data_IF_326706938127
#
_entry.id   IF_326706938127
#
_cell.length_a   1.000
_cell.length_b   1.000
_cell.length_c   1.000
_cell.angle_alpha   90.00
_cell.angle_beta   90.00
_cell.angle_gamma   90.00
#
_symmetry.space_group_name_H-M   'P 1'
#
loop_
_entity.id
_entity.type
_entity.pdbx_description
1 polymer ?
#
# COMPACT_ATOMS: atom_id res chain seq x y z
N UNK A 1 11.28 -20.78 -9.97
CA UNK A 1 10.51 -19.99 -8.92
C UNK A 1 9.95 -18.94 -10.12
N UNK A 2 8.86 -18.67 -9.86
CA UNK A 2 7.80 -17.61 -10.61
C UNK A 2 8.27 -16.30 -10.05
N UNK A 3 8.37 -15.17 -11.23
CA UNK A 3 8.87 -13.85 -11.32
C UNK A 3 7.58 -12.74 -11.64
N UNK A 4 7.26 -11.91 -11.73
CA UNK A 4 6.80 -10.68 -12.44
C UNK A 4 8.02 -9.91 -12.63
N UNK A 5 8.42 -8.94 -13.96
CA UNK A 5 8.81 -7.71 -13.88
C UNK A 5 8.01 -6.84 -14.28
N UNK A 6 7.86 -5.69 -13.86
CA UNK A 6 6.87 -4.32 -14.20
C UNK A 6 8.15 -3.21 -14.50
N UNK A 7 7.70 -2.79 -15.92
CA UNK A 7 7.99 -1.56 -16.19
C UNK A 7 7.18 -0.87 -16.13
N UNK A 8 7.65 0.71 -15.36
CA UNK A 8 6.95 1.94 -14.83
C UNK A 8 7.84 2.67 -15.34
N UNK A 9 6.97 4.09 -15.28
CA UNK A 9 7.79 5.47 -15.86
C UNK A 9 7.94 5.88 -14.60
N UNK A 10 9.32 6.05 -14.75
CA UNK A 10 10.12 6.94 -13.26
C UNK A 10 9.48 8.38 -13.89
N UNK A 11 9.43 8.89 -14.05
CA UNK A 11 8.20 10.14 -13.97
C UNK A 11 7.05 10.14 -13.56
N UNK A 12 6.02 9.17 -13.79
CA UNK A 12 5.26 9.32 -12.95
C UNK A 12 5.46 8.81 -11.79
N UNK A 13 6.44 7.33 -11.05
CA UNK A 13 6.18 6.58 -9.97
C UNK A 13 7.25 7.88 -8.78
N UNK A 14 8.16 8.46 -9.84
CA UNK A 14 8.86 8.93 -8.18
C UNK A 14 8.02 9.91 -7.82
N UNK A 15 7.65 10.58 -8.28
CA UNK A 15 6.73 11.88 -6.62
C UNK A 15 5.59 11.00 -6.19
N UNK A 16 5.31 10.07 -6.32
CA UNK A 16 4.43 8.69 -5.59
C UNK A 16 5.33 8.22 -4.70
N UNK A 17 6.40 7.90 -4.44
CA UNK A 17 7.03 7.16 -3.93
C UNK A 17 7.40 8.33 -2.67
N UNK A 18 7.38 9.68 -2.19
CA UNK A 18 7.90 10.55 -1.54
C UNK A 18 6.42 10.62 -0.33
N UNK A 19 4.76 10.14 -1.30
CA UNK A 19 3.58 9.99 -0.58
C UNK A 19 3.92 8.95 0.60
N UNK A 20 3.75 7.68 -0.57
CA UNK A 20 4.11 6.14 0.04
C UNK A 20 4.67 6.17 1.08
N UNK A 21 6.49 6.98 0.93
CA UNK A 21 7.00 6.82 2.01
C UNK A 21 6.77 7.66 3.66
N UNK A 22 6.08 8.59 3.16
CA UNK A 22 5.20 9.37 4.15
C UNK A 22 3.76 8.56 4.78
N UNK A 23 3.38 7.70 3.84
CA UNK A 23 2.59 7.42 4.52
C UNK A 23 2.58 5.82 5.49
N UNK A 24 4.01 5.54 4.99
CA UNK A 24 4.73 4.21 5.30
C UNK A 24 4.90 4.89 6.97
N UNK A 25 5.83 6.00 6.39
CA UNK A 25 6.63 6.09 8.48
C UNK A 25 5.18 6.68 9.04
N UNK A 26 3.93 7.04 8.96
CA UNK A 26 2.55 6.86 9.69
C UNK A 26 2.04 5.22 10.19
N UNK A 27 2.65 4.22 9.13
CA UNK A 27 2.31 3.28 9.58
C UNK A 27 3.19 2.90 10.80
N UNK A 28 4.75 3.11 11.10
CA UNK A 28 5.41 2.43 11.59
C UNK A 28 4.80 2.46 13.44
N UNK A 29 4.05 3.31 13.77
CA UNK A 29 3.29 3.26 15.00
C UNK A 29 2.16 2.62 15.35
N UNK A 30 1.11 2.40 13.97
CA UNK A 30 0.19 2.43 14.04
C UNK A 30 -0.55 1.41 13.28
N UNK A 31 -1.39 0.76 13.77
CA UNK A 31 -2.09 -0.50 12.22
C UNK A 31 -2.68 0.75 11.29
N UNK A 32 -2.88 -0.15 9.93
CA UNK A 32 -3.69 0.44 8.84
C UNK A 32 -5.31 0.31 9.10
N UNK A 33 -5.43 -0.54 9.94
CA UNK A 33 -6.89 -0.92 10.82
C UNK A 33 -6.94 -0.80 12.19
N UNK A 34 -7.59 0.01 12.70
CA UNK A 34 -7.94 0.03 14.16
C UNK A 34 -8.56 -1.23 14.82
N UNK A 35 -7.78 -1.93 14.88
CA UNK A 35 -8.29 -3.44 15.27
C UNK A 35 -8.88 -3.61 16.87
N UNK A 36 -10.30 -3.97 16.99
CA UNK A 36 -10.44 -4.21 18.43
C UNK A 36 -10.23 -5.87 18.59
N UNK A 37 -9.40 -6.09 19.84
CA UNK A 37 -9.06 -7.26 20.03
C UNK A 37 -10.39 -8.31 20.45
N UNK A 38 -9.92 -9.46 20.07
CA UNK A 38 -11.47 -10.38 20.06
C UNK A 38 -12.10 -9.98 21.05
N UNK A 39 -13.52 -10.35 21.09
CA UNK A 39 -13.98 -9.59 22.21
C UNK A 39 -14.39 -10.61 23.40
N UNK A 40 -13.56 -11.46 23.92
CA UNK A 40 -13.39 -12.88 24.69
C UNK A 40 -11.79 -12.81 25.77
N UNK A 41 -11.17 -11.86 25.34
CA UNK A 41 -10.09 -11.65 25.62
C UNK A 41 -9.82 -10.49 26.88
N UNK A 42 -10.00 -10.93 29.02
CA UNK A 42 -9.80 -9.48 29.28
C UNK A 42 -8.32 -10.02 29.45
N UNK A 43 -7.37 -10.10 28.75
CA UNK A 43 -5.95 -10.16 28.67
C UNK A 43 -5.08 -9.13 28.32
N UNK A 44 -5.13 -7.44 28.78
CA UNK A 44 -4.32 -6.96 28.27
C UNK A 44 -2.71 -7.02 27.55
N UNK A 45 -2.07 -8.17 27.98
CA UNK A 45 -0.92 -8.41 27.53
C UNK A 45 -0.78 -9.33 26.20
N UNK A 46 -1.89 -9.78 26.02
CA UNK A 46 -2.00 -11.01 25.42
C UNK A 46 -2.54 -9.85 23.86
N UNK A 47 -3.30 -8.84 23.98
CA UNK A 47 -3.90 -8.14 23.25
C UNK A 47 -2.72 -6.90 22.70
N UNK A 48 -1.86 -6.79 23.57
CA UNK A 48 -0.85 -5.54 23.53
C UNK A 48 0.38 -6.45 22.48
N UNK A 49 0.76 -8.26 22.91
CA UNK A 49 1.66 -9.16 22.27
C UNK A 49 0.93 -8.44 20.93
N UNK A 50 -0.19 -9.04 20.92
CA UNK A 50 -0.85 -9.43 19.48
C UNK A 50 -1.10 -7.91 18.40
N UNK A 51 -1.18 -6.96 19.11
CA UNK A 51 -1.46 -5.84 18.37
C UNK A 51 -0.01 -5.09 17.77
N UNK A 52 1.32 -5.83 18.41
CA UNK A 52 2.32 -5.36 18.27
C UNK A 52 3.23 -6.39 16.93
N UNK A 53 2.60 -7.55 17.23
CA UNK A 53 2.80 -8.83 15.88
C UNK A 53 2.56 -8.26 14.72
N UNK A 54 1.02 -7.75 14.41
CA UNK A 54 0.40 -7.11 13.46
C UNK A 54 0.98 -5.94 12.60
N UNK A 55 1.40 -4.94 14.20
CA UNK A 55 1.98 -3.90 13.49
C UNK A 55 3.41 -4.26 12.75
N UNK A 56 4.49 -5.15 13.69
CA UNK A 56 5.47 -5.83 12.94
C UNK A 56 5.42 -6.35 11.19
N UNK A 57 4.45 -7.45 11.47
CA UNK A 57 4.20 -8.06 9.82
C UNK A 57 3.55 -6.65 8.53
N UNK A 58 3.08 -5.86 9.25
CA UNK A 58 2.30 -5.06 8.70
C UNK A 58 3.78 -3.85 7.73
N UNK A 59 4.44 -3.71 8.71
CA UNK A 59 6.14 -3.02 8.48
C UNK A 59 7.25 -3.44 7.75
N UNK A 60 7.30 -4.91 8.46
CA UNK A 60 7.89 -5.85 7.43
C UNK A 60 7.41 -5.99 5.76
N UNK A 61 6.49 -6.13 5.55
CA UNK A 61 5.73 -6.04 3.96
C UNK A 61 6.22 -4.79 3.36
N UNK A 62 5.34 -3.33 4.26
CA UNK A 62 5.66 -2.32 3.48
C UNK A 62 7.36 -1.88 3.29
N UNK A 63 7.90 -2.19 4.30
CA UNK A 63 9.55 -2.62 3.72
C UNK A 63 9.74 -3.11 2.45
N UNK A 64 9.45 -4.31 2.37
CA UNK A 64 9.70 -5.03 1.54
C UNK A 64 8.74 -4.56 0.09
N UNK A 65 7.97 -3.87 0.21
CA UNK A 65 7.37 -3.21 -0.85
C UNK A 65 8.12 -1.72 -1.44
N UNK A 66 8.55 -1.18 -0.09
CA UNK A 66 9.32 0.03 -0.65
C UNK A 66 10.63 -0.01 -1.11
N UNK A 67 11.32 -1.30 -0.90
CA UNK A 67 12.42 -2.29 -1.47
C UNK A 67 12.54 -2.43 -2.74
N UNK A 68 11.49 -2.21 -3.23
CA UNK A 68 11.09 -2.39 -4.88
C UNK A 68 11.59 -1.62 -5.70
N UNK A 69 11.82 -0.52 -5.21
CA UNK A 69 12.20 0.95 -5.55
C UNK A 69 13.21 1.47 -5.45
N UNK A 70 14.20 0.51 -5.75
CA UNK A 70 15.64 0.90 -5.13
C UNK A 70 16.40 1.58 -6.36
N UNK A 71 18.07 1.18 -6.53
CA UNK A 71 19.36 2.07 -7.30
C UNK A 71 18.37 0.90 -8.83
N UNK A 72 18.26 -0.05 -8.58
CA UNK A 72 18.27 -0.42 -9.95
C UNK A 72 16.85 -0.17 -10.55
N UNK A 73 15.71 -0.19 -9.63
CA UNK A 73 14.35 0.88 -10.47
C UNK A 73 14.66 2.36 -10.87
N UNK A 74 15.30 2.98 -9.98
CA UNK A 74 16.01 4.36 -10.82
C UNK A 74 16.85 4.50 -11.74
N UNK A 75 17.42 3.38 -12.14
CA UNK A 75 18.62 2.86 -13.54
C UNK A 75 17.65 2.59 -14.91
N UNK A 76 16.21 1.66 -14.10
CA UNK A 76 15.75 0.95 -15.67
C UNK A 76 14.25 1.35 -15.57
N UNK A 77 14.14 1.49 -14.87
CA UNK A 77 12.34 1.75 -14.46
C UNK A 77 11.62 -0.07 -14.23
N UNK A 78 12.40 -0.98 -13.98
CA UNK A 78 12.19 -1.87 -13.24
C UNK A 78 11.89 -2.74 -12.05
N UNK A 79 10.53 -2.80 -12.00
CA UNK A 79 10.61 -3.63 -10.52
C UNK A 79 10.80 -5.45 -10.94
N UNK A 80 11.17 -5.68 -9.86
CA UNK A 80 10.88 -7.22 -9.97
C UNK A 80 10.58 -7.89 -8.45
N UNK A 81 8.95 -9.06 -8.86
CA UNK A 81 8.32 -9.63 -7.60
C UNK A 81 8.82 -10.63 -8.18
N UNK A 82 8.78 -11.91 -6.76
CA UNK A 82 8.46 -13.12 -6.53
C UNK A 82 7.41 -13.60 -6.41
N UNK A 83 7.32 -14.81 -6.79
CA UNK A 83 6.21 -15.68 -5.90
C UNK A 83 6.31 -15.44 -4.54
N UNK A 84 7.39 -15.69 -3.77
CA UNK A 84 7.45 -15.96 -2.41
C UNK A 84 7.11 -14.70 -1.56
N UNK A 85 7.39 -13.29 -2.43
CA UNK A 85 7.30 -12.10 -1.45
C UNK A 85 5.69 -11.50 -1.97
N UNK A 86 4.90 -12.38 -3.02
CA UNK A 86 3.99 -11.20 -3.34
C UNK A 86 2.53 -11.18 -2.81
N UNK A 87 2.57 -12.26 -1.61
CA UNK A 87 1.62 -11.48 -1.03
C UNK A 87 1.55 -10.39 0.27
N UNK A 88 3.06 -10.73 0.88
CA UNK A 88 3.08 -9.75 1.78
C UNK A 88 3.34 -8.39 1.03
N UNK A 89 3.43 -8.29 -0.40
CA UNK A 89 3.69 -6.95 -1.17
C UNK A 89 1.81 -6.48 -1.29
N UNK A 90 1.22 -7.33 -1.51
CA UNK A 90 -0.56 -7.31 -1.79
C UNK A 90 -0.59 -6.77 -0.44
N UNK A 91 -0.47 -7.18 0.77
CA UNK A 91 -0.94 -6.97 1.94
C UNK A 91 -0.32 -5.67 2.46
N UNK A 92 0.75 -5.36 2.12
CA UNK A 92 1.80 -3.49 1.87
C UNK A 92 0.86 -2.58 1.41
N UNK A 93 0.59 -2.68 -0.22
CA UNK A 93 -0.35 -1.90 -0.94
C UNK A 93 -1.67 -1.85 0.19
N UNK A 94 -2.47 -3.29 0.15
CA UNK A 94 -3.56 -2.83 1.06
C UNK A 94 -3.02 -1.73 2.33
N UNK A 95 -2.60 -1.53 3.28
CA UNK A 95 -2.05 -1.02 4.38
C UNK A 95 -2.15 0.70 3.94
N UNK A 96 -1.06 0.58 3.15
CA UNK A 96 -0.85 1.88 2.25
C UNK A 96 -2.58 2.93 1.63
N UNK A 97 -3.13 1.80 1.24
CA UNK A 97 -4.30 2.32 0.40
C UNK A 97 -5.45 2.70 1.65
N UNK A 98 -5.41 1.62 2.57
CA UNK A 98 -6.06 1.95 3.81
C UNK A 98 -6.06 3.42 4.83
N UNK A 99 -4.56 3.35 4.58
CA UNK A 99 -4.63 4.88 5.37
C UNK A 99 -4.81 5.96 4.71
N UNK A 100 -3.79 5.74 2.82
CA UNK A 100 -4.51 7.19 2.38
C UNK A 100 -6.41 7.19 2.31
N UNK A 101 -6.88 6.07 2.21
CA UNK A 101 -8.51 6.33 2.22
C UNK A 101 -8.59 6.94 3.31
N UNK A 102 -8.57 7.05 4.81
CA UNK A 102 -9.00 7.39 5.98
C UNK A 102 -8.30 9.00 5.91
N UNK A 103 -7.43 9.70 5.26
CA UNK A 103 -6.45 10.14 5.82
C UNK A 103 -6.74 11.75 4.65
N UNK A 104 -6.34 11.08 3.74
CA UNK A 104 -6.20 12.11 2.29
C UNK A 104 -7.64 11.93 1.12
N UNK A 105 -8.25 11.19 1.38
CA UNK A 105 -9.26 10.53 -0.03
C UNK A 105 -10.61 10.32 1.52
N UNK A 106 -10.77 10.86 2.24
CA UNK A 106 -11.62 10.72 3.25
C UNK A 106 -13.05 11.64 2.62
N UNK A 107 -12.98 12.26 2.26
CA UNK A 107 -14.73 13.13 1.27
C UNK A 107 -14.35 12.56 0.11
N UNK A 108 -14.04 11.41 -0.68
CA UNK A 108 -14.34 10.96 -1.87
C UNK A 108 -14.93 9.41 -1.75
N UNK A 109 -16.34 9.82 -2.46
CA UNK A 109 -17.33 8.58 -2.05
C UNK A 109 -16.52 7.75 -2.35
N UNK A 110 -16.78 6.18 -1.94
CA UNK A 110 -16.74 4.89 -2.32
C UNK A 110 -16.57 4.70 -4.02
N UNK A 111 -18.24 4.58 -4.33
CA UNK A 111 -18.23 4.82 -5.28
C UNK A 111 -17.50 5.43 -6.76
N UNK A 112 -17.00 6.24 -6.29
CA UNK A 112 -16.15 7.22 -7.27
C UNK A 112 -14.74 6.67 -7.33
N UNK A 113 -14.72 6.23 -6.03
CA UNK A 113 -13.00 5.01 -6.17
C UNK A 113 -12.81 3.84 -6.84
N UNK A 114 -14.15 3.44 -6.66
CA UNK A 114 -14.31 1.92 -7.35
C UNK A 114 -14.68 2.14 -8.53
N UNK A 115 -15.39 3.14 -9.38
CA UNK A 115 -15.62 2.97 -10.19
C UNK A 115 -14.82 3.94 -10.74
N UNK A 116 -13.92 4.52 -10.25
CA UNK A 116 -12.75 5.50 -11.19
C UNK A 116 -13.27 6.31 -12.13
N UNK A 117 -14.74 6.70 -11.65
CA UNK A 117 -15.35 8.16 -12.22
C UNK A 117 -15.84 9.17 -11.46
N UNK A 118 -15.02 10.22 -11.48
CA UNK A 118 -15.32 11.47 -10.97
C UNK A 118 -14.41 12.74 -11.76
N UNK A 119 -15.11 13.84 -11.17
CA UNK A 119 -13.84 14.52 -11.87
C UNK A 119 -12.37 15.25 -10.95
N UNK A 120 -11.63 14.34 -11.24
CA UNK A 120 -10.47 13.94 -10.87
C UNK A 120 -9.45 15.57 -11.03
N UNK A 121 -9.81 16.52 -11.83
CA UNK A 121 -9.19 17.47 -12.49
C UNK A 121 -9.43 18.36 -11.57
N UNK A 122 -10.62 18.27 -10.78
CA UNK A 122 -11.02 19.74 -9.80
C UNK A 122 -10.43 19.20 -8.47
N UNK A 123 -10.06 18.21 -8.02
CA UNK A 123 -9.24 17.70 -7.04
C UNK A 123 -8.21 18.71 -6.78
N UNK A 124 -8.09 19.06 -5.35
CA UNK A 124 -6.86 19.59 -4.51
C UNK A 124 -5.67 18.71 -4.97
N UNK A 125 -4.24 19.43 -5.41
CA UNK A 125 -3.12 18.74 -5.98
C UNK A 125 -2.89 17.81 -4.62
N UNK A 126 -2.96 17.71 -3.57
CA UNK A 126 -2.49 16.58 -2.05
C UNK A 126 -3.56 15.68 -2.58
N UNK A 127 -4.95 15.75 -2.88
CA UNK A 127 -5.98 15.08 -2.77
C UNK A 127 -5.29 14.22 -3.97
N UNK A 128 -5.12 14.80 -5.38
CA UNK A 128 -4.90 14.40 -6.55
C UNK A 128 -3.69 13.36 -6.41
N UNK A 129 -2.96 13.95 -5.89
CA UNK A 129 -1.81 13.16 -5.82
C UNK A 129 -1.87 11.94 -4.87
N UNK A 130 -2.52 11.87 -3.70
CA UNK A 130 -3.02 11.06 -3.39
C UNK A 130 -3.89 9.83 -3.92
N UNK A 131 -4.70 10.04 -4.64
CA UNK A 131 -5.45 9.08 -5.39
C UNK A 131 -4.65 8.76 -6.53
N UNK A 132 -3.64 9.37 -7.19
CA UNK A 132 -2.75 8.65 -7.88
C UNK A 132 -2.19 6.83 -7.51
N UNK A 133 -1.37 7.50 -6.29
CA UNK A 133 -0.50 7.07 -5.29
C UNK A 133 -1.41 5.59 -4.93
N UNK A 134 -2.69 6.25 -4.78
CA UNK A 134 -4.05 5.15 -3.85
C UNK A 134 -4.16 4.03 -5.57
N UNK A 135 -4.51 4.67 -6.63
CA UNK A 135 -4.62 3.72 -8.27
C UNK A 135 -3.33 2.91 -8.25
N UNK A 136 -2.47 3.50 -8.09
CA UNK A 136 -1.19 3.03 -8.59
C UNK A 136 -0.67 1.69 -7.67
N UNK A 137 -0.94 1.95 -6.43
CA UNK A 137 -0.68 0.85 -5.53
C UNK A 137 -2.26 -0.60 -5.96
N UNK A 138 -3.26 0.08 -6.53
CA UNK A 138 -4.44 -1.00 -6.89
C UNK A 138 -4.14 -1.72 -8.16
N UNK A 139 -3.32 -0.83 -8.85
CA UNK A 139 -3.29 -1.52 -10.11
C UNK A 139 -1.76 -2.61 -9.95
N UNK A 140 -1.06 -2.35 -8.97
CA UNK A 140 0.43 -3.18 -8.94
C UNK A 140 -0.57 -4.51 -8.01
N UNK A 141 -1.42 -4.33 -6.85
CA UNK A 141 -2.08 -5.32 -6.88
C UNK A 141 -2.75 -6.26 -8.00
N UNK A 142 -3.57 -6.10 -8.54
CA UNK A 142 -4.22 -6.10 -9.92
C UNK A 142 -3.05 -7.10 -10.74
N UNK A 143 -2.21 -6.92 -10.59
CA UNK A 143 -0.99 -7.37 -11.76
C UNK A 143 -0.20 -8.75 -11.17
N UNK A 144 0.35 -8.25 -9.53
CA UNK A 144 0.28 -9.30 -8.85
C UNK A 144 -0.73 -10.51 -8.96
N UNK A 145 -1.96 -10.35 -8.29
CA UNK A 145 -3.00 -11.35 -8.14
C UNK A 145 -3.09 -12.00 -9.78
N UNK A 146 -3.55 -11.69 -10.78
CA UNK A 146 -3.17 -12.02 -12.29
C UNK A 146 -2.83 -13.29 -12.39
N UNK A 147 -1.14 -12.06 -12.03
CA UNK A 147 -0.21 -13.79 -12.03
C UNK A 147 -0.03 -14.75 -11.60
N UNK A 148 0.20 -14.67 -10.73
CA UNK A 148 0.34 -15.55 -9.55
C UNK A 148 -1.22 -16.59 -9.00
N UNK A 149 -2.11 -15.70 -9.12
CA UNK A 149 -3.35 -16.50 -8.52
C UNK A 149 -4.73 -16.65 -9.97
N UNK A 150 -4.12 -17.19 -10.71
CA UNK A 150 -4.91 -18.10 -12.00
C UNK A 150 -6.45 -18.09 -11.62
#
# INVERSE_FOLDING_TARGET
MSRIEITLSLKIVAPLLDLLKATADELKTQLAVQLHPPANGDDAEMDEMWRDSLLSTQNEGVGVLLALFDGNFFETGVVTINAAESMQIIRACTALRLQMRLRQLADIPDETLEQGIGDFDALQPAARRALMAYMFLATLQELIIRHFEP
#
